data_IF_951301932420
#
_entry.id   IF_951301932420
#
_cell.length_a   1.000
_cell.length_b   1.000
_cell.length_c   1.000
_cell.angle_alpha   90.00
_cell.angle_beta   90.00
_cell.angle_gamma   90.00
#
_symmetry.space_group_name_H-M   'P 1'
#
loop_
_entity.id
_entity.type
_entity.pdbx_description
1 polymer ?
#
# COMPACT_ATOMS: atom_id res chain seq x y z
N UNK A 1 9.31 -14.79 -3.92
CA UNK A 1 8.19 -14.65 -5.26
C UNK A 1 8.57 -14.57 -6.68
N UNK A 2 9.05 -13.02 -6.51
CA UNK A 2 10.21 -12.76 -7.74
C UNK A 2 10.69 -13.64 -8.16
N UNK A 3 11.51 -14.63 -7.69
CA UNK A 3 12.37 -15.16 -7.97
C UNK A 3 11.82 -16.54 -9.03
N UNK A 4 10.70 -17.19 -8.60
CA UNK A 4 9.94 -18.28 -9.18
C UNK A 4 8.89 -17.76 -10.22
N UNK A 5 8.66 -16.25 -10.38
CA UNK A 5 7.55 -16.02 -10.90
C UNK A 5 7.96 -16.04 -12.38
N UNK A 6 6.93 -16.67 -13.63
CA UNK A 6 7.23 -16.29 -15.05
C UNK A 6 6.99 -15.33 -15.44
N UNK A 7 5.81 -14.33 -15.15
CA UNK A 7 5.68 -12.84 -15.48
C UNK A 7 5.57 -12.15 -14.50
N UNK A 8 6.12 -10.98 -14.33
CA UNK A 8 6.09 -9.93 -12.71
C UNK A 8 5.39 -8.43 -13.73
N UNK A 9 4.15 -8.37 -13.03
CA UNK A 9 3.49 -7.42 -13.60
C UNK A 9 3.65 -6.22 -12.63
N UNK A 10 3.87 -5.34 -13.10
CA UNK A 10 4.11 -3.95 -12.84
C UNK A 10 2.86 -3.24 -12.83
N UNK A 11 2.15 -3.03 -11.97
CA UNK A 11 0.90 -1.98 -11.98
C UNK A 11 0.41 -0.95 -11.40
N UNK A 12 -0.52 0.14 -12.02
CA UNK A 12 -0.16 1.71 -11.79
C UNK A 12 0.79 2.24 -12.25
N UNK A 13 1.21 1.91 -13.70
CA UNK A 13 2.54 2.41 -14.41
C UNK A 13 2.20 3.68 -14.66
N UNK A 14 0.67 4.21 -15.17
CA UNK A 14 0.45 4.94 -15.99
C UNK A 14 0.80 6.57 -15.49
N UNK A 15 0.53 6.30 -13.84
CA UNK A 15 1.00 7.60 -12.91
C UNK A 15 2.53 7.63 -12.07
N UNK A 16 2.92 6.81 -13.25
CA UNK A 16 5.12 6.30 -12.88
C UNK A 16 5.83 7.48 -13.87
N UNK A 17 6.27 7.95 -13.21
CA UNK A 17 7.57 8.36 -13.97
C UNK A 17 8.81 7.19 -14.69
N UNK A 18 9.37 7.44 -15.34
CA UNK A 18 10.06 6.40 -16.13
C UNK A 18 11.49 6.24 -15.29
N UNK A 19 11.78 7.28 -14.24
CA UNK A 19 12.51 7.26 -12.77
C UNK A 19 12.37 6.29 -12.33
N UNK A 20 11.03 6.09 -12.02
CA UNK A 20 10.46 5.66 -10.43
C UNK A 20 10.00 4.61 -10.95
N UNK A 21 9.82 3.98 -12.13
CA UNK A 21 9.81 2.68 -12.83
C UNK A 21 10.99 2.31 -12.73
N UNK A 22 12.54 2.91 -13.41
CA UNK A 22 14.12 2.34 -13.37
C UNK A 22 14.34 2.28 -11.97
N UNK A 23 13.85 2.96 -10.98
CA UNK A 23 14.46 2.41 -9.77
C UNK A 23 13.45 1.30 -9.57
N UNK A 24 12.24 1.15 -9.59
CA UNK A 24 11.29 -0.68 -9.09
C UNK A 24 12.03 -1.51 -9.82
N UNK A 25 12.67 -1.06 -11.11
CA UNK A 25 13.34 -2.55 -11.32
C UNK A 25 14.46 -2.91 -11.00
N UNK A 26 15.24 -1.49 -11.04
CA UNK A 26 16.67 -2.03 -10.17
C UNK A 26 16.79 -2.39 -8.81
N UNK A 27 15.35 -2.19 -8.07
CA UNK A 27 14.98 -2.65 -6.42
C UNK A 27 14.82 -4.01 -6.73
N UNK A 28 14.46 -4.45 -7.90
CA UNK A 28 13.71 -6.05 -7.92
C UNK A 28 15.18 -6.79 -8.12
N UNK A 29 15.88 -6.32 -8.88
CA UNK A 29 17.04 -6.92 -9.32
C UNK A 29 17.71 -7.29 -7.89
N UNK A 30 17.91 -5.73 -7.52
CA UNK A 30 19.23 -5.83 -5.96
C UNK A 30 18.03 -6.69 -4.59
N UNK A 31 17.23 -6.87 -5.00
CA UNK A 31 16.06 -8.02 -4.40
C UNK A 31 16.52 -9.68 -4.54
N UNK A 32 16.77 -9.63 -5.81
CA UNK A 32 17.38 -11.19 -6.56
C UNK A 32 18.63 -11.53 -6.12
N UNK A 33 19.57 -10.17 -6.13
CA UNK A 33 21.26 -10.70 -5.90
C UNK A 33 21.19 -10.69 -4.11
N UNK A 34 20.30 -10.47 -3.59
CA UNK A 34 20.48 -10.56 -2.01
C UNK A 34 20.11 -11.39 -1.29
N UNK A 35 19.32 -12.34 -2.23
CA UNK A 35 19.16 -13.87 -2.07
C UNK A 35 20.06 -14.58 -2.79
N UNK A 36 20.72 -13.93 -3.33
CA UNK A 36 21.84 -15.19 -3.93
C UNK A 36 21.29 -15.34 -5.38
N UNK A 37 19.99 -14.97 -6.36
CA UNK A 37 19.26 -15.58 -7.35
C UNK A 37 19.86 -14.38 -8.41
N UNK A 38 20.53 -15.37 -9.60
CA UNK A 38 21.35 -15.46 -10.65
C UNK A 38 20.28 -14.63 -11.75
N UNK A 39 18.94 -14.96 -12.08
CA UNK A 39 17.77 -14.74 -12.74
C UNK A 39 17.94 -13.50 -13.47
N UNK A 40 18.13 -13.25 -14.68
CA UNK A 40 17.36 -11.99 -14.80
C UNK A 40 15.76 -11.67 -14.82
N UNK A 41 15.28 -10.48 -14.92
CA UNK A 41 14.27 -9.90 -14.91
C UNK A 41 13.95 -9.23 -16.26
N UNK A 42 14.59 -9.10 -17.09
CA UNK A 42 14.63 -7.99 -17.99
C UNK A 42 13.63 -8.30 -19.13
N UNK A 43 13.33 -9.48 -19.54
CA UNK A 43 12.10 -10.41 -20.49
C UNK A 43 10.71 -10.53 -20.00
N UNK A 44 10.93 -10.70 -18.64
CA UNK A 44 9.65 -11.25 -17.71
C UNK A 44 9.11 -10.20 -17.40
N UNK A 45 9.43 -8.93 -16.86
CA UNK A 45 8.58 -7.83 -16.30
C UNK A 45 7.65 -7.34 -17.30
N UNK A 46 6.84 -7.14 -17.08
CA UNK A 46 5.36 -6.16 -18.17
C UNK A 46 5.16 -4.44 -17.23
N UNK A 47 5.18 -3.53 -18.11
CA UNK A 47 4.81 -2.73 -17.53
C UNK A 47 3.72 -2.13 -18.55
N UNK A 48 2.57 -2.00 -18.45
CA UNK A 48 1.62 -1.36 -19.17
C UNK A 48 -0.17 -1.35 -18.27
N UNK A 49 0.01 0.25 -19.05
CA UNK A 49 -1.56 0.14 -18.49
C UNK A 49 -2.46 -0.52 -18.39
N UNK A 50 -3.40 -0.83 -17.49
CA UNK A 50 -5.06 -1.95 -17.67
C UNK A 50 -5.44 -1.92 -18.64
N UNK A 51 -5.66 -0.51 -19.74
CA UNK A 51 -6.61 -0.47 -20.20
C UNK A 51 -5.46 -0.59 -21.81
N UNK A 52 -4.87 -0.65 -21.89
CA UNK A 52 -3.77 -1.11 -23.16
C UNK A 52 -3.37 -2.54 -23.26
N UNK A 53 -3.97 -3.32 -22.27
CA UNK A 53 -3.79 -5.24 -22.06
C UNK A 53 -4.30 -5.25 -23.36
N UNK A 54 -3.69 -6.20 -24.08
CA UNK A 54 -4.41 -6.89 -25.52
C UNK A 54 -4.39 -8.34 -25.33
N UNK A 55 -5.10 -8.89 -25.97
CA UNK A 55 -4.94 -10.84 -26.24
C UNK A 55 -3.81 -11.48 -25.76
N UNK A 56 -2.91 -11.10 -26.27
CA UNK A 56 -2.07 -11.48 -26.23
C UNK A 56 -1.36 -11.45 -25.18
N UNK A 57 -1.12 -10.21 -24.40
CA UNK A 57 -0.28 -9.75 -23.17
C UNK A 57 -1.21 -10.93 -22.06
N UNK A 58 -2.37 -10.83 -21.83
CA UNK A 58 -3.58 -11.66 -21.15
C UNK A 58 -3.04 -13.21 -21.06
N UNK A 59 -2.23 -13.80 -22.39
CA UNK A 59 -2.31 -15.21 -22.71
C UNK A 59 -0.66 -14.92 -22.37
N UNK A 60 0.37 -14.27 -22.42
CA UNK A 60 1.55 -14.37 -21.53
C UNK A 60 1.35 -14.44 -20.53
N UNK A 61 0.48 -13.70 -19.58
CA UNK A 61 0.09 -13.74 -18.07
C UNK A 61 -0.30 -14.75 -17.91
N UNK A 62 -0.85 -15.78 -18.72
CA UNK A 62 -1.68 -16.89 -17.99
C UNK A 62 -0.73 -18.21 -17.91
N UNK A 63 0.67 -18.06 -19.00
CA UNK A 63 1.17 -19.02 -19.88
C UNK A 63 2.47 -18.38 -18.82
N UNK A 64 2.75 -17.83 -18.33
CA UNK A 64 3.85 -17.64 -17.25
C UNK A 64 4.40 -18.60 -16.89
N UNK A 65 3.47 -19.03 -15.46
CA UNK A 65 3.50 -20.28 -14.98
C UNK A 65 4.95 -19.78 -13.57
N UNK A 66 5.47 -21.02 -13.32
CA UNK A 66 6.57 -20.91 -12.91
C UNK A 66 7.71 -21.31 -13.40
N UNK A 67 9.08 -20.92 -12.68
CA UNK A 67 10.39 -20.91 -13.18
C UNK A 67 11.55 -21.32 -12.03
N UNK A 68 11.92 -22.36 -12.23
CA UNK A 68 12.74 -23.20 -10.99
C UNK A 68 14.04 -21.98 -11.19
N UNK A 69 14.06 -21.10 -10.35
CA UNK A 69 15.41 -20.21 -10.09
C UNK A 69 16.11 -20.84 -8.38
N UNK A 70 17.15 -20.87 -8.73
CA UNK A 70 18.37 -21.08 -7.27
C UNK A 70 18.08 -20.12 -6.46
N UNK A 71 17.82 -20.06 -5.14
CA UNK A 71 18.12 -18.70 -4.20
C UNK A 71 18.18 -19.24 -2.84
N UNK A 72 18.67 -18.49 -1.83
CA UNK A 72 18.66 -18.55 -0.34
C UNK A 72 17.58 -17.77 0.08
N UNK A 73 16.65 -18.47 1.09
CA UNK A 73 15.01 -17.67 1.71
C UNK A 73 16.36 -17.00 2.87
N UNK A 74 15.78 -15.94 2.56
CA UNK A 74 15.77 -14.79 3.64
C UNK A 74 15.00 -14.75 4.50
N UNK A 75 15.38 -14.63 5.74
CA UNK A 75 14.47 -14.85 7.25
C UNK A 75 14.30 -13.32 7.16
N UNK A 76 13.00 -13.11 7.17
CA UNK A 76 12.75 -11.76 7.60
C UNK A 76 12.33 -11.60 8.85
N UNK A 77 12.55 -10.46 9.51
CA UNK A 77 12.40 -10.49 10.97
C UNK A 77 11.23 -8.91 10.76
N UNK A 78 10.13 -9.16 11.99
CA UNK A 78 8.53 -8.25 11.41
C UNK A 78 8.47 -7.06 11.59
N UNK A 79 9.99 -7.15 12.67
CA UNK A 79 10.26 -5.47 13.21
C UNK A 79 10.91 -4.69 11.98
N UNK A 80 11.36 -5.72 10.93
CA UNK A 80 12.04 -4.50 9.32
C UNK A 80 10.94 -4.47 8.65
N UNK A 81 9.76 -4.37 9.40
CA UNK A 81 8.43 -4.21 8.17
C UNK A 81 7.82 -3.33 8.77
N UNK A 82 6.47 -2.99 8.09
CA UNK A 82 5.95 -2.09 8.62
C UNK A 82 4.83 -2.20 9.67
N UNK A 83 4.20 -1.35 10.54
CA UNK A 83 3.41 -2.17 11.77
C UNK A 83 2.07 -1.37 11.23
N UNK A 84 1.24 -1.82 12.11
CA UNK A 84 -0.58 -1.66 11.75
C UNK A 84 -1.05 -1.33 13.31
N UNK A 85 -1.44 -0.03 13.54
CA UNK A 85 -2.42 0.21 14.69
C UNK A 85 -3.54 0.35 14.53
N UNK A 86 -4.48 0.13 15.31
CA UNK A 86 -6.27 -0.48 15.26
C UNK A 86 -6.15 0.43 16.41
N UNK A 87 -7.73 1.36 15.59
CA UNK A 87 -8.22 2.69 16.69
C UNK A 87 -9.75 2.28 16.54
N UNK A 88 -10.74 1.50 17.57
CA UNK A 88 -11.39 1.23 17.97
C UNK A 88 -12.12 2.14 18.65
N UNK A 89 -13.81 2.20 18.07
CA UNK A 89 -14.81 2.74 18.92
C UNK A 89 -14.38 4.71 18.99
N UNK A 90 -13.64 4.68 18.24
CA UNK A 90 -13.44 6.10 17.36
C UNK A 90 -14.73 6.91 16.78
N UNK A 91 -15.14 8.46 17.29
CA UNK A 91 -16.22 8.91 17.25
C UNK A 91 -15.41 10.47 15.87
N UNK A 92 -14.78 10.25 14.95
CA UNK A 92 -14.17 11.02 14.21
C UNK A 92 -15.19 12.20 13.16
N UNK A 93 -15.35 13.66 13.93
CA UNK A 93 -16.37 13.90 12.78
C UNK A 93 -16.06 14.05 11.46
N UNK A 94 -16.91 13.92 10.25
CA UNK A 94 -17.08 13.38 8.89
C UNK A 94 -16.25 14.57 8.40
N UNK A 95 -16.35 16.13 8.98
CA UNK A 95 -16.18 17.14 8.58
C UNK A 95 -14.78 17.87 8.45
N UNK A 96 -14.08 16.83 9.88
CA UNK A 96 -12.40 17.17 10.25
C UNK A 96 -11.77 16.11 9.52
N UNK A 97 -12.54 14.74 9.68
CA UNK A 97 -11.73 13.88 9.33
C UNK A 97 -10.73 13.63 8.36
N UNK A 98 -10.84 14.06 7.36
CA UNK A 98 -10.04 14.74 5.84
C UNK A 98 -8.99 15.03 6.54
N UNK A 99 -9.07 16.71 7.05
CA UNK A 99 -8.00 17.43 7.34
C UNK A 99 -6.91 16.55 8.62
N UNK A 100 -7.76 15.68 9.66
CA UNK A 100 -6.68 15.42 10.26
C UNK A 100 -5.70 14.05 9.77
N UNK A 101 -6.47 13.47 9.25
CA UNK A 101 -5.68 12.83 8.84
C UNK A 101 -4.93 12.50 7.35
N UNK A 102 -5.21 13.94 6.81
CA UNK A 102 -3.69 14.48 6.07
C UNK A 102 -2.61 14.90 6.75
N UNK A 103 -2.62 15.86 7.82
CA UNK A 103 -2.10 16.25 8.67
C UNK A 103 -1.96 15.36 9.08
N UNK A 104 -2.26 14.65 9.82
CA UNK A 104 -0.98 13.09 10.43
C UNK A 104 -0.61 12.30 9.42
N UNK A 105 -0.38 12.12 8.46
CA UNK A 105 -0.10 11.06 7.55
C UNK A 105 0.93 12.37 6.88
N UNK A 106 0.68 13.50 7.30
CA UNK A 106 2.21 14.27 6.33
C UNK A 106 3.54 14.99 7.32
N UNK A 107 2.73 14.56 9.07
CA UNK A 107 3.48 15.02 10.11
C UNK A 107 4.47 13.79 10.28
N UNK A 108 5.90 13.91 10.25
CA UNK A 108 6.85 12.99 10.08
C UNK A 108 7.08 12.46 11.72
N UNK A 109 6.47 13.10 12.72
CA UNK A 109 6.74 12.74 14.22
C UNK A 109 5.36 11.81 14.49
N UNK A 110 4.94 11.17 13.30
CA UNK A 110 3.84 10.06 13.59
C UNK A 110 4.78 8.94 12.99
N UNK A 111 5.55 9.30 12.55
CA UNK A 111 6.13 8.01 11.28
C UNK A 111 6.31 7.74 10.07
N UNK A 112 6.39 6.88 9.32
CA UNK A 112 5.94 7.26 7.71
C UNK A 112 4.87 6.50 7.76
N UNK A 113 3.80 7.19 7.43
CA UNK A 113 2.41 6.57 7.60
C UNK A 113 2.18 6.51 5.88
N UNK A 114 1.79 5.17 5.66
CA UNK A 114 1.65 5.48 3.95
C UNK A 114 0.16 4.85 3.54
N UNK A 115 -0.76 4.37 4.64
CA UNK A 115 -1.55 4.03 4.16
C UNK A 115 -2.78 4.50 5.54
N UNK A 116 -3.80 4.59 5.69
CA UNK A 116 -5.13 4.61 6.50
C UNK A 116 -6.66 4.54 5.97
N UNK A 117 -6.88 3.41 6.82
CA UNK A 117 -8.24 2.52 6.36
C UNK A 117 -9.31 2.86 7.56
N UNK A 118 -10.43 2.93 7.25
CA UNK A 118 -11.34 2.77 8.36
C UNK A 118 -12.73 3.05 7.99
N UNK A 119 -13.71 3.33 9.05
CA UNK A 119 -14.89 3.76 8.68
C UNK A 119 -15.71 4.70 9.66
N UNK A 120 -16.71 5.43 9.30
CA UNK A 120 -16.87 6.86 10.41
C UNK A 120 -18.27 6.54 10.28
N UNK A 121 -19.04 6.51 11.20
CA UNK A 121 -20.03 6.38 11.21
C UNK A 121 -21.01 8.41 11.05
N UNK A 122 -22.07 8.90 10.10
CA UNK A 122 -22.24 9.39 10.01
C UNK A 122 -23.42 9.96 10.75
N UNK A 123 -23.72 11.31 11.17
CA UNK A 123 -24.43 12.07 11.45
C UNK A 123 -26.16 11.22 11.40
N UNK A 124 -26.07 10.88 10.12
CA UNK A 124 -27.67 10.67 9.68
C UNK A 124 -27.76 9.03 9.44
N UNK A 125 -26.85 8.31 10.44
CA UNK A 125 -26.74 7.20 10.70
C UNK A 125 -26.53 6.15 9.59
N UNK A 126 -25.65 6.91 8.41
CA UNK A 126 -25.11 6.30 7.49
C UNK A 126 -24.02 5.59 7.77
N UNK A 127 -22.97 5.37 6.88
CA UNK A 127 -21.50 4.94 7.26
C UNK A 127 -20.67 5.46 6.18
N UNK A 128 -19.21 5.67 6.19
CA UNK A 128 -18.27 6.66 5.12
C UNK A 128 -17.50 5.37 5.39
N UNK A 129 -16.42 5.02 4.38
CA UNK A 129 -15.33 4.33 3.90
C UNK A 129 -14.05 5.34 3.84
N UNK A 130 -12.99 5.35 4.93
CA UNK A 130 -11.92 6.17 4.68
C UNK A 130 -10.83 4.91 3.96
N UNK A 131 -10.30 5.50 3.01
CA UNK A 131 -8.91 5.13 2.08
C UNK A 131 -8.20 6.71 1.71
N UNK A 132 -7.27 6.34 2.56
CA UNK A 132 -5.91 7.70 1.79
C UNK A 132 -5.01 6.66 2.32
N UNK A 133 -3.97 7.75 0.98
CA UNK A 133 -2.73 7.18 1.27
C UNK A 133 -1.98 8.84 0.81
N UNK A 134 -0.60 8.75 0.55
CA UNK A 134 -0.05 10.44 1.02
C UNK A 134 -0.30 11.18 -0.45
N UNK A 135 -0.82 10.23 -1.71
CA UNK A 135 -1.02 10.74 -2.81
C UNK A 135 -2.86 10.74 -3.02
N UNK A 136 -3.64 10.01 -2.41
CA UNK A 136 -5.21 10.23 -3.15
C UNK A 136 -5.76 9.66 -1.48
N UNK A 137 -6.69 11.00 -1.28
CA UNK A 137 -7.72 10.59 -0.02
C UNK A 137 -9.40 10.17 -0.66
N UNK A 138 -9.84 9.09 -0.02
CA UNK A 138 -11.04 8.73 -0.51
C UNK A 138 -12.02 8.41 0.98
N UNK A 139 -13.08 9.38 0.85
CA UNK A 139 -14.78 9.18 1.68
C UNK A 139 -15.45 8.63 1.24
N UNK A 140 -15.86 7.59 1.07
CA UNK A 140 -17.33 7.31 0.42
C UNK A 140 -18.37 6.56 0.92
N UNK A 141 -19.53 6.75 0.86
CA UNK A 141 -20.62 6.21 1.49
C UNK A 141 -20.51 4.76 1.39
N UNK A 142 -20.91 3.83 2.03
CA UNK A 142 -21.38 2.70 2.46
C UNK A 142 -22.32 1.93 2.89
N UNK A 143 -23.30 1.17 2.73
CA UNK A 143 -23.68 0.49 3.62
C UNK A 143 -23.97 0.25 5.12
N UNK A 144 -22.63 -0.57 5.13
CA UNK A 144 -22.11 -1.14 6.54
C UNK A 144 -20.76 -0.67 7.00
N UNK A 145 -20.06 -0.25 8.27
CA UNK A 145 -19.37 -0.04 8.98
C UNK A 145 -19.21 -0.24 10.25
N UNK A 146 -18.32 -0.23 10.61
CA UNK A 146 -17.87 -0.46 12.14
C UNK A 146 -16.73 0.49 12.66
N UNK A 147 -17.18 1.19 13.58
CA UNK A 147 -16.14 2.36 14.21
C UNK A 147 -14.72 2.08 14.61
N UNK A 148 -13.59 2.50 13.36
CA UNK A 148 -12.51 1.60 13.31
C UNK A 148 -11.30 2.37 12.61
N UNK A 149 -10.57 2.59 12.68
CA UNK A 149 -9.55 3.53 12.00
C UNK A 149 -7.92 2.71 12.09
N UNK A 150 -7.44 2.22 10.57
CA UNK A 150 -6.52 1.25 10.68
C UNK A 150 -5.18 2.25 10.28
N UNK A 151 -4.46 2.35 11.16
CA UNK A 151 -3.04 3.47 10.48
C UNK A 151 -1.78 2.01 10.27
N UNK A 152 -1.05 2.25 8.73
CA UNK A 152 -0.36 1.43 8.54
C UNK A 152 1.16 2.09 8.07
N UNK A 153 2.06 2.38 8.23
CA UNK A 153 3.32 2.75 8.04
C UNK A 153 5.19 2.04 8.83
N UNK A 154 5.69 2.50 8.67
CA UNK A 154 7.09 2.16 9.33
C UNK A 154 7.28 3.21 10.39
N UNK A 155 7.54 2.72 11.91
CA UNK A 155 8.22 3.54 12.96
C UNK A 155 7.25 4.26 13.58
N UNK A 156 5.93 3.93 13.24
CA UNK A 156 4.37 4.40 13.81
C UNK A 156 4.75 5.02 15.22
N UNK A 157 4.69 6.19 15.19
CA UNK A 157 4.21 7.05 16.65
C UNK A 157 2.87 6.73 17.38
N UNK A 158 2.83 5.77 18.47
CA UNK A 158 1.54 5.75 19.07
C UNK A 158 0.39 6.92 19.45
N UNK A 159 1.72 7.42 20.06
CA UNK A 159 1.09 8.79 21.38
C UNK A 159 0.78 10.24 20.41
N UNK A 160 1.80 10.01 19.30
CA UNK A 160 1.33 11.40 18.37
C UNK A 160 0.57 10.94 17.53
N UNK A 161 -0.30 9.99 17.09
CA UNK A 161 -1.24 9.50 16.51
C UNK A 161 -2.44 9.52 17.36
N UNK A 162 -2.20 8.98 18.80
CA UNK A 162 -3.64 9.13 19.67
C UNK A 162 -3.82 10.76 20.00
N UNK A 163 -2.68 11.89 19.53
CA UNK A 163 -3.41 12.86 19.93
C UNK A 163 -4.30 13.88 18.57
N UNK A 164 -3.78 12.71 17.47
CA UNK A 164 -4.71 13.58 16.39
C UNK A 164 -5.74 12.77 16.65
N UNK A 165 -6.26 11.66 16.98
CA UNK A 165 -7.45 11.17 16.89
C UNK A 165 -8.04 11.63 18.03
N UNK A 166 -7.20 11.99 18.90
CA UNK A 166 -8.54 12.96 20.44
C UNK A 166 -8.79 14.17 19.68
N UNK A 167 -8.65 15.03 19.33
CA UNK A 167 -8.47 16.10 18.53
C UNK A 167 -9.32 15.91 17.38
N UNK A 168 -9.64 14.50 16.74
CA UNK A 168 -10.78 14.59 15.58
C UNK A 168 -12.26 14.76 16.32
N UNK A 169 -12.32 13.64 17.56
CA UNK A 169 -13.11 13.29 17.89
C UNK A 169 -14.16 14.51 18.92
N UNK A 170 -13.60 15.41 18.78
CA UNK A 170 -13.81 16.98 19.53
C UNK A 170 -14.01 18.21 19.15
#
# INVERSE_FOLDING_TARGET
QIAGAGTILLSKTGHCSREELDRTRRHLDQSLRAVRCDRSLEDVIMEKDWDSFTKEDWEQIASGGYVHASYVKKAIRMEDTYTTQYYLDIHLQEKRAASLIRQMMSDSSCGNIFRVKGFLKREDSGWLEINATPRQFRLEPIERGQEVLIVIGENLNKEQIDRYIQEGER
#
